data_IF_505166008656
#
_entry.id   IF_505166008656
#
_cell.length_a   1.000
_cell.length_b   1.000
_cell.length_c   1.000
_cell.angle_alpha   90.00
_cell.angle_beta   90.00
_cell.angle_gamma   90.00
#
_symmetry.space_group_name_H-M   'P 1'
#
loop_
_entity.id
_entity.type
_entity.pdbx_description
1 polymer ?
#
# COMPACT_ATOMS: atom_id res chain seq x y z
N UNK A 1 -3.26 -50.17 -7.91
CA UNK A 1 -4.50 -49.01 -7.57
C UNK A 1 -3.08 -48.06 -7.02
N UNK A 2 -2.94 -47.33 -8.08
CA UNK A 2 -2.13 -45.51 -7.78
C UNK A 2 -3.18 -44.75 -7.37
N UNK A 3 -2.64 -44.15 -6.20
CA UNK A 3 -3.73 -43.09 -5.50
C UNK A 3 -2.51 -41.77 -6.07
N UNK A 4 -3.51 -41.23 -7.13
CA UNK A 4 -2.80 -39.83 -7.32
C UNK A 4 -3.45 -38.83 -6.49
N UNK A 5 -2.60 -38.63 -5.44
CA UNK A 5 -3.02 -37.12 -4.67
C UNK A 5 -2.71 -35.81 -4.81
N UNK A 6 -3.49 -35.50 -5.88
CA UNK A 6 -3.28 -34.05 -6.12
C UNK A 6 -2.62 -33.33 -5.46
N UNK A 7 -1.67 -32.68 -5.75
CA UNK A 7 -1.00 -31.61 -4.90
C UNK A 7 -1.98 -30.38 -4.93
N UNK A 8 -2.76 -30.19 -3.72
CA UNK A 8 -3.19 -28.87 -3.56
C UNK A 8 -2.17 -27.90 -3.29
N UNK A 9 -1.86 -26.71 -4.90
CA UNK A 9 -0.98 -25.61 -4.47
C UNK A 9 -1.49 -25.05 -3.50
N UNK A 10 -0.49 -24.44 -2.90
CA UNK A 10 -1.00 -23.34 -1.72
C UNK A 10 -1.11 -21.91 -2.65
N UNK A 11 -2.30 -21.22 -2.46
CA UNK A 11 -2.15 -19.60 -2.69
C UNK A 11 -0.45 -19.44 -3.14
N UNK A 12 -0.92 -18.25 -3.81
CA UNK A 12 0.46 -17.50 -4.23
C UNK A 12 -0.29 -16.44 -3.74
N UNK A 13 0.97 -14.99 -3.00
CA UNK A 13 0.69 -14.23 -2.30
C UNK A 13 -0.64 -13.07 -2.72
N UNK A 14 -0.20 -12.92 -4.15
CA UNK A 14 -1.25 -12.43 -4.98
C UNK A 14 -2.47 -12.59 -4.95
N UNK A 15 -2.61 -14.11 -4.65
CA UNK A 15 -4.47 -14.93 -4.54
C UNK A 15 -5.06 -14.61 -3.17
N UNK A 16 -3.96 -14.86 -2.21
CA UNK A 16 -3.91 -14.38 -0.48
C UNK A 16 -4.69 -13.30 -0.75
N UNK A 17 -4.30 -11.60 -1.24
CA UNK A 17 -4.11 -10.44 -1.38
C UNK A 17 -5.66 -10.42 -1.73
N UNK A 18 -5.72 -11.23 -2.88
CA UNK A 18 -7.30 -11.04 -3.72
C UNK A 18 -8.65 -11.49 -3.00
N UNK A 19 -8.14 -12.73 -2.22
CA UNK A 19 -9.28 -12.85 -0.96
C UNK A 19 -9.03 -12.05 -0.14
N UNK A 20 -8.16 -11.25 0.45
CA UNK A 20 -8.13 -10.63 1.15
C UNK A 20 -9.17 -9.45 1.26
N UNK A 21 -8.95 -8.71 -0.44
CA UNK A 21 -9.87 -7.69 -0.72
C UNK A 21 -11.52 -7.87 -0.97
N UNK A 22 -11.63 -9.20 -1.29
CA UNK A 22 -12.92 -10.13 -1.54
C UNK A 22 -13.84 -10.21 -0.23
N UNK A 23 -12.97 -9.90 1.39
CA UNK A 23 -13.52 -10.26 2.13
C UNK A 23 -13.43 -12.02 2.82
N UNK A 24 -13.02 -12.66 1.79
CA UNK A 24 -12.66 -14.18 2.09
C UNK A 24 -11.61 -14.61 3.01
N UNK A 25 -10.66 -13.78 3.01
CA UNK A 25 -9.94 -13.76 3.66
C UNK A 25 -9.29 -12.55 4.95
N UNK A 26 -9.55 -12.73 6.49
CA UNK A 26 -8.59 -12.22 7.00
C UNK A 26 -6.96 -12.16 7.17
N UNK A 27 -6.59 -10.94 7.89
CA UNK A 27 -4.88 -10.69 8.06
C UNK A 27 -4.68 -11.83 9.03
N UNK A 28 -3.34 -12.14 9.17
CA UNK A 28 -2.99 -12.67 10.15
C UNK A 28 -3.30 -12.33 11.85
N UNK A 29 -3.98 -11.48 11.82
CA UNK A 29 -4.55 -11.03 13.18
C UNK A 29 -6.05 -10.57 12.89
N UNK A 30 -6.37 -11.37 12.28
CA UNK A 30 -8.01 -11.62 12.12
C UNK A 30 -8.40 -10.58 12.36
N UNK A 31 -7.88 -9.50 10.73
CA UNK A 31 -8.83 -8.22 10.88
C UNK A 31 -9.42 -8.42 8.97
N UNK A 32 -10.37 -8.34 9.06
CA UNK A 32 -11.18 -7.88 7.08
C UNK A 32 -10.82 -6.52 7.17
N UNK A 33 -10.36 -6.25 5.48
CA UNK A 33 -10.27 -4.94 4.79
C UNK A 33 -11.71 -4.16 5.56
N UNK A 34 -12.64 -4.28 5.86
CA UNK A 34 -13.75 -3.86 6.66
C UNK A 34 -13.58 -2.98 7.57
N UNK A 35 -12.87 -4.05 8.50
CA UNK A 35 -12.43 -3.88 9.64
C UNK A 35 -11.09 -2.51 9.32
N UNK A 36 -10.38 -2.82 8.70
CA UNK A 36 -9.50 -1.73 8.63
C UNK A 36 -9.92 -0.43 8.39
N UNK A 37 -10.83 -0.46 6.77
CA UNK A 37 -11.49 0.58 6.60
C UNK A 37 -12.61 1.22 7.94
N UNK A 38 -12.81 0.73 8.84
CA UNK A 38 -13.21 1.31 9.58
C UNK A 38 -12.86 1.73 10.98
N UNK A 39 -11.27 1.56 10.97
CA UNK A 39 -10.34 2.02 12.15
C UNK A 39 -10.44 3.59 12.79
N UNK A 40 -10.65 3.87 13.31
CA UNK A 40 -10.36 5.76 13.86
C UNK A 40 -9.12 6.14 13.85
N UNK A 41 -8.52 7.27 13.62
CA UNK A 41 -7.10 7.56 13.52
C UNK A 41 -7.04 7.44 14.67
N UNK A 42 -6.91 6.68 15.79
CA UNK A 42 -6.28 6.52 17.43
C UNK A 42 -6.08 4.82 16.46
N UNK A 43 -6.65 3.78 16.05
CA UNK A 43 -6.62 2.60 15.79
C UNK A 43 -5.64 2.73 14.76
N UNK A 44 -5.22 3.38 13.46
CA UNK A 44 -4.56 3.49 12.38
C UNK A 44 -3.03 3.92 13.12
N UNK A 45 -3.13 4.85 13.80
CA UNK A 45 -1.87 5.33 14.37
C UNK A 45 -1.20 3.85 15.51
N UNK A 46 -2.28 3.50 15.98
CA UNK A 46 -1.68 2.38 17.22
C UNK A 46 -1.18 0.89 16.75
N UNK A 47 -1.98 0.47 15.88
CA UNK A 47 -2.06 -0.50 15.06
C UNK A 47 -0.94 -0.84 13.76
N UNK A 48 0.10 -1.05 13.88
CA UNK A 48 1.29 -1.11 12.59
C UNK A 48 1.29 -2.38 11.66
N UNK A 49 0.20 -3.00 11.99
CA UNK A 49 0.71 -4.42 11.02
C UNK A 49 -0.74 -4.70 9.74
N UNK A 50 -1.78 -3.48 9.74
CA UNK A 50 -2.73 -3.50 8.42
C UNK A 50 -2.06 -2.99 7.30
N UNK A 51 -0.81 -2.08 7.07
CA UNK A 51 -0.34 -1.13 6.57
C UNK A 51 0.01 -1.53 5.02
N UNK A 52 0.95 -3.14 5.62
CA UNK A 52 1.33 -4.39 4.41
C UNK A 52 0.19 -5.04 3.79
N UNK A 53 -1.50 -5.28 4.65
CA UNK A 53 -1.91 -5.63 3.58
C UNK A 53 -2.80 -4.90 2.92
N UNK A 54 -3.09 -3.33 3.39
CA UNK A 54 -4.00 -2.44 2.35
C UNK A 54 -2.97 -1.98 1.30
N UNK A 55 -1.82 -1.80 1.22
CA UNK A 55 -0.92 -1.44 0.43
C UNK A 55 0.06 -2.47 0.71
N UNK A 56 -0.10 -4.11 -0.42
CA UNK A 56 1.36 -4.68 -0.47
C UNK A 56 2.73 -4.57 -1.12
N UNK A 57 3.52 -5.02 -0.88
CA UNK A 57 4.55 -4.80 -2.36
C UNK A 57 5.51 -6.39 -2.49
N UNK A 58 6.00 -6.37 -3.93
CA UNK A 58 6.58 -7.48 -4.64
C UNK A 58 7.56 -8.24 -3.25
N UNK A 59 8.31 -6.99 -2.42
CA UNK A 59 9.53 -7.28 -1.66
C UNK A 59 8.86 -7.69 -0.35
N UNK A 60 9.15 -8.56 0.37
CA UNK A 60 9.01 -8.90 2.15
C UNK A 60 9.37 -7.62 2.78
N UNK A 61 8.30 -7.63 3.82
CA UNK A 61 8.65 -6.91 4.45
C UNK A 61 9.15 -7.43 5.85
N UNK A 62 10.12 -6.72 6.42
CA UNK A 62 11.01 -7.23 7.84
C UNK A 62 9.66 -7.03 9.20
N UNK A 63 8.64 -6.00 9.18
CA UNK A 63 7.94 -5.36 9.60
C UNK A 63 6.52 -6.54 10.14
N UNK A 64 5.93 -7.48 9.23
CA UNK A 64 5.05 -8.02 8.78
C UNK A 64 5.49 -9.46 7.90
N UNK A 65 6.48 -10.62 7.55
CA UNK A 65 6.12 -11.31 7.34
C UNK A 65 5.04 -12.41 6.65
N UNK A 66 3.63 -12.17 7.13
CA UNK A 66 2.69 -12.76 6.64
C UNK A 66 1.78 -12.02 6.02
N UNK A 67 2.26 -10.94 5.95
CA UNK A 67 1.64 -10.04 4.69
C UNK A 67 1.64 -10.56 3.02
N UNK A 68 0.52 -10.35 2.20
CA UNK A 68 1.10 -11.15 0.95
C UNK A 68 2.42 -10.29 -0.09
N UNK A 69 2.77 -11.00 -0.49
CA UNK A 69 3.58 -10.62 -1.33
C UNK A 69 3.23 -10.59 -2.87
N UNK A 70 2.86 -9.31 -3.30
CA UNK A 70 2.28 -9.49 -5.08
C UNK A 70 2.99 -9.67 -6.16
N UNK A 71 3.13 -10.35 -7.01
CA UNK A 71 2.92 -10.22 -8.14
C UNK A 71 2.37 -9.24 -9.22
N UNK A 72 3.49 -8.17 -9.86
CA UNK A 72 2.89 -6.86 -10.64
C UNK A 72 2.17 -7.28 -11.82
N UNK A 73 2.57 -8.27 -12.82
CA UNK A 73 1.93 -8.99 -13.59
C UNK A 73 0.59 -9.57 -12.95
N UNK A 74 0.34 -10.20 -12.27
CA UNK A 74 -0.70 -10.80 -11.94
C UNK A 74 -1.89 -10.00 -11.55
N UNK A 75 -0.94 -9.06 -10.84
CA UNK A 75 -2.46 -7.25 -10.18
C UNK A 75 -2.33 -6.61 -11.65
N UNK A 76 -1.72 -6.26 -12.79
CA UNK A 76 -1.90 -5.87 -13.63
C UNK A 76 -2.99 -6.36 -14.44
N UNK A 77 -3.15 -7.51 -14.70
CA UNK A 77 -4.52 -8.52 -15.26
C UNK A 77 -5.89 -8.55 -14.29
N UNK A 78 -5.61 -7.96 -13.27
CA UNK A 78 -7.02 -8.28 -12.57
C UNK A 78 -7.64 -6.89 -11.70
N UNK A 79 -8.68 -6.88 -12.33
CA UNK A 79 -9.78 -5.71 -12.35
C UNK A 79 -10.11 -5.72 -11.28
N UNK A 80 -10.44 -6.25 -10.08
CA UNK A 80 -10.84 -6.31 -8.59
C UNK A 80 -9.99 -5.33 -7.72
N UNK A 81 -8.71 -5.56 -8.27
CA UNK A 81 -7.92 -4.84 -7.50
C UNK A 81 -7.80 -3.45 -7.83
N UNK A 82 -7.91 -3.27 -9.07
CA UNK A 82 -7.77 -1.80 -8.94
C UNK A 82 -8.70 -0.54 -7.84
N UNK A 83 -10.36 -1.41 -7.43
CA UNK A 83 -11.42 -0.70 -7.50
C UNK A 83 -11.38 -0.73 -5.43
N UNK A 84 -10.62 -1.66 -5.10
CA UNK A 84 -10.23 -1.73 -3.83
C UNK A 84 -9.12 -1.22 -3.38
N UNK A 85 -8.26 -0.74 -3.92
CA UNK A 85 -6.85 -0.23 -3.08
C UNK A 85 -7.41 1.40 -3.35
N UNK A 86 -8.30 2.14 -3.99
CA UNK A 86 -8.64 3.15 -4.17
C UNK A 86 -9.39 3.17 -2.53
N UNK A 87 -10.18 2.75 -1.75
CA UNK A 87 -10.27 2.38 -0.61
C UNK A 87 -9.50 2.23 0.40
N UNK A 88 -8.27 1.81 0.22
CA UNK A 88 -7.17 2.58 1.22
C UNK A 88 -6.49 3.35 0.93
N UNK A 89 -6.43 3.95 0.09
CA UNK A 89 -5.91 4.99 -0.97
C UNK A 89 -6.84 6.33 0.29
N UNK A 90 -8.46 6.49 -0.13
CA UNK A 90 -9.24 7.08 0.41
C UNK A 90 -8.86 6.73 1.86
N UNK A 91 -8.91 5.81 2.54
CA UNK A 91 -9.22 5.89 4.00
C UNK A 91 -7.50 6.83 4.63
N UNK A 92 -6.00 6.64 4.36
CA UNK A 92 -4.78 7.21 4.18
C UNK A 92 -4.82 7.92 3.85
N UNK A 93 -4.73 8.79 2.88
CA UNK A 93 -5.38 10.15 2.53
C UNK A 93 -5.57 10.83 3.57
N UNK A 94 -6.76 10.61 3.84
CA UNK A 94 -7.29 11.07 5.43
C UNK A 94 -7.13 11.45 6.51
N UNK A 95 -6.39 10.22 6.74
CA UNK A 95 -5.82 9.62 7.77
C UNK A 95 -4.24 11.07 7.91
N UNK A 96 -3.51 11.00 6.67
CA UNK A 96 -2.53 11.61 6.95
C UNK A 96 -2.61 12.98 6.19
N UNK A 97 -3.84 13.46 6.68
CA UNK A 97 -4.19 15.03 6.46
C UNK A 97 -4.01 15.32 4.94
N UNK A 98 -4.14 14.86 4.05
CA UNK A 98 -4.25 14.82 2.80
C UNK A 98 -5.10 14.52 1.79
N UNK A 99 -6.74 15.00 2.22
CA UNK A 99 -7.85 14.38 1.85
C UNK A 99 -8.33 15.74 0.69
N UNK A 100 -9.24 16.49 0.57
CA UNK A 100 -9.83 17.20 -0.16
C UNK A 100 -9.49 18.72 0.33
N UNK A 101 -9.54 18.54 1.54
CA UNK A 101 -8.89 19.69 2.32
C UNK A 101 -7.93 18.89 2.99
N UNK A 102 -7.12 20.14 3.05
CA UNK A 102 -5.62 19.67 3.78
C UNK A 102 -5.66 20.02 4.95
N UNK A 103 -5.46 19.22 5.90
CA UNK A 103 -5.28 19.29 7.34
C UNK A 103 -3.71 19.04 7.80
N UNK A 104 -3.14 20.19 8.13
CA UNK A 104 -1.88 20.47 8.57
C UNK A 104 -1.45 19.83 9.51
N UNK A 105 -2.36 19.83 11.00
CA UNK A 105 -2.06 19.38 11.59
C UNK A 105 -1.95 17.41 11.87
N UNK A 106 -3.08 16.86 10.68
CA UNK A 106 -3.07 15.44 10.63
C UNK A 106 -1.43 15.15 9.79
N UNK A 107 -0.58 16.36 8.79
CA UNK A 107 0.13 16.44 7.90
C UNK A 107 1.40 15.95 8.67
N UNK A 108 1.50 16.29 10.02
CA UNK A 108 2.52 16.40 10.98
C UNK A 108 2.94 14.84 11.23
N UNK A 109 1.72 14.16 10.96
CA UNK A 109 2.42 12.61 11.11
C UNK A 109 2.90 11.89 10.07
N UNK A 110 3.32 12.43 8.75
CA UNK A 110 4.27 11.50 7.71
C UNK A 110 5.28 12.17 8.26
N UNK A 111 6.18 12.82 9.57
CA UNK A 111 7.16 12.76 10.30
C UNK A 111 7.53 11.58 10.59
N UNK A 112 8.39 10.60 10.96
CA UNK A 112 8.57 9.50 11.10
C UNK A 112 7.74 8.49 10.48
N UNK A 113 7.11 7.01 11.29
CA UNK A 113 7.01 5.94 10.63
C UNK A 113 6.33 5.82 9.68
N UNK A 114 4.84 7.36 10.12
CA UNK A 114 4.06 7.03 8.82
C UNK A 114 4.45 7.88 7.85
N UNK A 115 5.36 8.51 7.42
CA UNK A 115 6.39 8.76 6.10
C UNK A 115 7.32 7.13 5.44
N UNK A 116 7.21 6.64 6.14
CA UNK A 116 7.17 5.09 5.95
C UNK A 116 6.16 4.16 4.91
N UNK A 117 5.23 4.33 6.12
CA UNK A 117 3.62 4.17 5.42
C UNK A 117 3.27 4.48 4.13
N UNK A 118 3.51 5.83 4.27
CA UNK A 118 3.49 6.78 2.57
C UNK A 118 4.06 6.30 1.68
N UNK A 119 5.57 6.24 1.79
CA UNK A 119 6.23 5.52 0.89
C UNK A 119 5.83 4.09 0.04
N UNK A 120 5.59 3.89 0.87
CA UNK A 120 4.82 2.18 0.61
C UNK A 120 3.46 2.29 -0.27
N UNK A 121 2.93 3.35 0.36
CA UNK A 121 1.51 3.46 0.25
C UNK A 121 1.70 3.61 -1.92
N UNK A 122 2.53 5.37 -2.29
CA UNK A 122 3.18 5.33 -3.37
C UNK A 122 3.19 4.50 -4.33
N UNK A 123 4.40 3.63 -4.10
CA UNK A 123 4.59 2.49 -4.73
C UNK A 123 3.93 1.70 -5.15
N UNK A 124 2.83 0.96 -3.46
CA UNK A 124 1.67 -0.16 -3.88
C UNK A 124 0.83 0.89 -4.66
N UNK A 125 0.38 1.77 -5.20
CA UNK A 125 -0.42 2.28 -6.04
C UNK A 125 -0.44 2.35 -6.77
N UNK A 126 1.44 2.09 -7.72
CA UNK A 126 1.48 2.23 -8.92
C UNK A 126 1.83 1.26 -9.21
N UNK A 127 2.07 -0.18 -8.39
CA UNK A 127 1.91 -1.53 -8.77
C UNK A 127 0.63 -1.56 -8.65
N UNK A 128 -0.42 -1.24 -8.76
CA UNK A 128 -1.65 -1.34 -8.84
C UNK A 128 -2.58 -0.93 -9.90
N UNK A 129 -1.63 -0.02 -10.70
CA UNK A 129 -2.03 1.02 -11.96
C UNK A 129 -2.52 1.94 -11.73
N UNK A 130 -2.46 2.38 -10.25
CA UNK A 130 -3.00 3.74 -9.94
C UNK A 130 -1.81 4.83 -9.98
N UNK A 131 -0.94 4.97 -10.88
CA UNK A 131 0.39 5.98 -11.03
C UNK A 131 -0.64 7.34 -10.67
N UNK A 132 -1.42 7.98 -11.58
CA UNK A 132 -1.94 9.07 -10.62
C UNK A 132 -2.18 9.56 -9.35
N UNK A 133 -2.86 8.30 -9.07
CA UNK A 133 -3.12 8.62 -7.73
C UNK A 133 -2.35 8.76 -6.91
N UNK A 134 -0.79 8.01 -7.08
CA UNK A 134 0.38 7.81 -6.39
C UNK A 134 1.39 9.52 -6.58
N UNK A 135 1.50 9.90 -7.65
CA UNK A 135 1.06 10.95 -8.11
C UNK A 135 0.82 12.54 -7.15
N UNK A 136 -0.85 12.32 -7.20
CA UNK A 136 -1.43 13.27 -6.81
C UNK A 136 -1.50 13.41 -5.17
N UNK A 137 -0.69 12.33 -4.39
CA UNK A 137 -0.22 12.53 -2.97
C UNK A 137 0.78 12.96 -2.69
N UNK A 138 1.88 12.44 -4.00
CA UNK A 138 3.30 13.09 -3.68
C UNK A 138 3.44 14.39 -3.65
N UNK A 139 2.60 15.01 -4.97
CA UNK A 139 2.43 16.46 -5.08
C UNK A 139 1.77 17.35 -4.01
N UNK A 140 1.15 16.80 -3.08
CA UNK A 140 0.22 17.71 -2.32
C UNK A 140 1.49 17.09 -1.06
N UNK A 141 1.71 16.37 -0.70
CA UNK A 141 3.12 16.26 0.30
C UNK A 141 3.49 17.38 0.02
N UNK A 142 4.59 17.36 -0.90
CA UNK A 142 5.32 17.99 -1.39
C UNK A 142 5.17 19.71 -1.11
N UNK A 143 3.97 19.69 -2.22
CA UNK A 143 3.30 21.40 -1.75
C UNK A 143 3.18 22.04 -0.14
N UNK A 144 3.47 20.77 0.83
CA UNK A 144 2.79 21.42 2.28
C UNK A 144 4.44 21.04 3.08
N UNK A 145 4.92 20.72 2.21
CA UNK A 145 6.71 20.36 3.37
C UNK A 145 6.84 20.70 4.35
N UNK A 146 6.93 22.32 4.39
CA UNK A 146 7.04 23.37 5.47
C UNK A 146 6.87 22.76 6.33
N UNK A 147 5.46 21.83 6.94
CA UNK A 147 4.64 21.37 8.21
C UNK A 147 5.84 20.18 8.48
N UNK A 148 6.86 19.68 7.48
CA UNK A 148 7.68 18.58 8.31
C UNK A 148 8.62 19.04 8.85
N UNK A 149 9.23 18.20 9.35
CA UNK A 149 10.77 18.84 10.05
C UNK A 149 11.32 18.76 9.56
N UNK A 150 12.28 19.37 9.58
CA UNK A 150 13.96 19.68 8.08
C UNK A 150 14.57 18.48 7.74
N UNK A 151 14.40 17.56 8.70
CA UNK A 151 15.32 16.32 8.55
C UNK A 151 14.79 15.59 7.68
N UNK A 152 13.01 15.74 7.49
CA UNK A 152 11.96 14.97 6.40
C UNK A 152 12.50 15.60 5.08
N UNK A 153 12.69 17.01 4.98
CA UNK A 153 12.92 17.57 3.71
C UNK A 153 13.90 17.17 2.39
N UNK A 154 15.13 16.21 3.25
CA UNK A 154 16.19 15.92 2.57
C UNK A 154 15.48 14.42 2.38
N UNK A 155 16.08 13.63 3.36
CA UNK A 155 15.64 12.21 3.64
C UNK A 155 14.25 11.48 3.51
N UNK A 156 13.39 12.07 3.49
CA UNK A 156 12.34 11.65 3.63
C UNK A 156 11.31 11.58 1.93
N UNK A 157 12.14 13.22 1.81
CA UNK A 157 11.23 13.37 0.47
C UNK A 157 12.20 12.48 -0.90
N UNK A 158 13.39 12.41 -0.62
CA UNK A 158 14.31 11.70 -1.36
C UNK A 158 13.72 10.23 -1.48
N UNK A 159 13.13 9.60 -0.29
CA UNK A 159 12.89 8.54 -0.04
C UNK A 159 11.78 8.11 -0.87
N UNK A 160 10.87 9.01 -1.05
CA UNK A 160 9.82 8.99 -0.90
C UNK A 160 9.45 9.04 -3.01
N UNK A 161 10.35 9.87 -3.54
CA UNK A 161 10.28 9.69 -4.82
C UNK A 161 10.72 9.14 -5.57
N UNK A 162 12.23 8.52 -4.65
CA UNK A 162 13.09 7.18 -5.60
C UNK A 162 12.42 6.00 -5.05
N UNK A 163 11.35 5.71 -4.35
CA UNK A 163 10.29 4.71 -4.20
C UNK A 163 9.59 4.82 -5.29
N UNK A 164 8.60 6.10 -5.19
CA UNK A 164 7.52 6.00 -6.58
C UNK A 164 8.50 6.13 -7.80
N UNK A 165 9.43 6.39 -8.11
CA UNK A 165 10.20 6.01 -9.36
C UNK A 165 10.48 4.88 -9.76
N UNK A 166 10.88 3.86 -8.65
CA UNK A 166 10.84 2.60 -8.70
C UNK A 166 9.84 1.94 -8.87
N UNK A 167 8.79 2.17 -8.16
CA UNK A 167 7.74 1.63 -8.86
C UNK A 167 7.17 1.72 -10.26
N UNK A 168 7.21 3.37 -10.50
CA UNK A 168 6.90 3.08 -12.44
C UNK A 168 8.42 2.76 -13.24
N UNK A 169 8.77 2.37 -12.86
CA UNK A 169 10.11 1.28 -13.67
C UNK A 169 9.59 0.18 -13.85
N UNK A 170 9.42 -0.28 -12.43
CA UNK A 170 9.11 -1.81 -12.45
C UNK A 170 7.84 -2.01 -13.12
N UNK A 171 6.88 -1.11 -13.01
CA UNK A 171 5.48 -1.74 -14.38
C UNK A 171 5.89 -1.54 -15.32
N UNK A 172 6.55 -0.21 -15.80
CA UNK A 172 7.02 -0.09 -17.08
C UNK A 172 7.69 -1.86 -17.90
N UNK A 173 8.31 -2.23 -17.02
CA UNK A 173 9.11 -3.11 -17.23
C UNK A 173 8.24 -4.65 -17.50
N UNK A 174 7.22 -4.49 -16.49
CA UNK A 174 6.54 -5.57 -16.27
C UNK A 174 4.99 -5.53 -17.51
N UNK A 175 5.46 -4.49 -18.19
CA UNK A 175 4.07 -3.98 -19.29
C UNK A 175 4.91 -4.78 -20.58
N UNK A 176 6.46 -3.88 -20.43
CA UNK A 176 7.00 -4.16 -21.78
C UNK A 176 7.67 -5.40 -22.02
N UNK A 177 7.57 -6.43 -20.64
CA UNK A 177 8.02 -8.15 -21.19
C UNK A 177 7.00 -8.81 -21.54
N UNK A 178 7.54 -9.49 -22.62
CA UNK A 178 6.49 -10.86 -22.96
C UNK A 178 6.20 -11.64 -22.10
#
# INVERSE_FOLDING_TARGET
MLFWRGATRGLSGTEVYIEFLQGQRLTSHGKSLQDILAYNDRQLEADHQFIQWIFPLPDPSPYNPNAPLIDIRLLLSNSIVKDKILLSYEKMRNFWGLGDEIDLEKLEKLNGHNGLRFSRALQSLVYHDQQALAEHLLEKALANLHVLKPKMHASGVTLWQNLYEKAVREVGDARSSP
#
